data_IF_721261311777
#
_entry.id   IF_721261311777
#
_cell.length_a   1.000
_cell.length_b   1.000
_cell.length_c   1.000
_cell.angle_alpha   90.00
_cell.angle_beta   90.00
_cell.angle_gamma   90.00
#
_symmetry.space_group_name_H-M   'P 1'
#
loop_
_entity.id
_entity.type
_entity.pdbx_description
1 polymer ?
#
# COMPACT_ATOMS: atom_id res chain seq x y z
N UNK A 1 -37.24 -0.07 9.54
CA UNK A 1 -37.10 1.35 9.02
C UNK A 1 -35.62 1.59 9.20
N UNK A 2 -34.60 1.58 7.92
CA UNK A 2 -33.95 1.86 6.97
C UNK A 2 -33.58 3.73 6.96
N UNK A 3 -32.82 4.03 7.66
CA UNK A 3 -32.37 5.19 8.07
C UNK A 3 -31.50 5.41 7.34
N UNK A 4 -30.77 5.92 6.03
CA UNK A 4 -30.36 5.91 5.00
C UNK A 4 -28.92 6.92 5.86
N UNK A 5 -28.35 6.32 6.33
CA UNK A 5 -27.34 7.00 6.91
C UNK A 5 -26.36 7.46 5.70
N UNK A 6 -26.57 8.84 5.64
CA UNK A 6 -25.55 9.60 4.69
C UNK A 6 -24.07 9.60 5.56
N UNK A 7 -23.12 8.86 4.45
CA UNK A 7 -21.44 8.84 5.31
C UNK A 7 -21.23 10.43 4.90
N UNK A 8 -20.52 10.57 6.63
CA UNK A 8 -20.02 11.57 6.66
C UNK A 8 -18.84 11.91 6.40
N UNK A 9 -18.59 12.90 5.49
CA UNK A 9 -17.71 13.23 4.68
C UNK A 9 -16.50 14.51 5.57
N UNK A 10 -15.76 14.66 4.99
CA UNK A 10 -14.50 15.83 5.69
C UNK A 10 -13.87 16.27 4.20
N UNK A 11 -13.64 17.37 4.48
CA UNK A 11 -13.14 18.16 3.30
C UNK A 11 -11.93 18.69 3.64
N UNK A 12 -10.60 18.05 2.91
CA UNK A 12 -9.02 19.36 2.97
C UNK A 12 -8.53 19.27 1.64
N UNK A 13 -8.13 20.78 2.18
CA UNK A 13 -7.75 21.74 0.97
C UNK A 13 -6.54 20.76 0.05
N UNK A 14 -6.08 19.92 0.59
CA UNK A 14 -4.67 19.21 -0.17
C UNK A 14 -5.05 17.65 -0.72
N UNK A 15 -5.94 17.09 0.01
CA UNK A 15 -6.12 16.13 -0.03
C UNK A 15 -7.63 15.18 -0.52
N UNK A 16 -8.37 16.45 -0.45
CA UNK A 16 -9.75 16.70 -1.15
C UNK A 16 -10.71 16.33 -0.14
N UNK A 17 -11.70 15.11 -0.66
CA UNK A 17 -12.89 14.90 -0.14
C UNK A 17 -12.67 13.60 0.78
N UNK A 18 -12.93 13.39 2.07
CA UNK A 18 -12.82 11.64 2.51
C UNK A 18 -14.29 11.67 3.35
N UNK A 19 -14.70 10.34 2.95
CA UNK A 19 -16.03 9.64 3.43
C UNK A 19 -15.60 8.89 4.31
N UNK A 20 -16.55 8.69 5.40
CA UNK A 20 -16.52 7.47 6.40
C UNK A 20 -16.90 6.16 6.26
N UNK A 21 -15.80 4.98 5.90
CA UNK A 21 -16.19 3.98 6.13
C UNK A 21 -15.34 2.60 6.65
N UNK A 22 -16.84 1.78 7.47
CA UNK A 22 -15.59 0.35 8.08
C UNK A 22 -14.44 0.86 8.70
N UNK A 23 -14.55 2.05 9.68
CA UNK A 23 -13.91 2.75 10.20
C UNK A 23 -12.49 3.62 10.16
N UNK A 24 -12.26 3.80 8.80
CA UNK A 24 -11.45 4.22 8.42
C UNK A 24 -11.97 5.69 7.35
N UNK A 25 -11.47 6.56 7.32
CA UNK A 25 -11.66 7.92 6.70
C UNK A 25 -11.22 7.45 5.41
N UNK A 26 -11.70 7.82 3.88
CA UNK A 26 -11.40 7.42 2.56
C UNK A 26 -11.48 8.20 1.87
N UNK A 27 -10.52 8.56 0.73
CA UNK A 27 -10.03 9.14 -0.06
C UNK A 27 -9.49 8.88 -0.69
N UNK A 28 -8.38 9.75 -1.41
CA UNK A 28 -7.91 9.59 -2.89
C UNK A 28 -6.31 10.34 -2.83
N UNK A 29 -5.16 9.62 -3.07
CA UNK A 29 -4.06 11.10 -3.60
C UNK A 29 -3.35 10.54 -4.38
N UNK A 30 -2.76 11.16 -4.49
CA UNK A 30 -1.77 11.49 -6.08
C UNK A 30 -0.21 10.90 -5.83
N UNK A 31 0.36 10.03 -5.92
CA UNK A 31 1.86 9.87 -5.91
C UNK A 31 2.19 9.65 -7.50
N UNK A 32 3.41 10.29 -8.02
CA UNK A 32 3.93 10.08 -9.17
C UNK A 32 5.29 8.74 -8.93
N UNK A 33 4.87 7.58 -9.78
CA UNK A 33 4.31 7.32 -11.13
C UNK A 33 3.26 6.86 -10.99
N UNK A 34 2.81 6.56 -10.14
CA UNK A 34 1.75 5.86 -9.51
C UNK A 34 0.20 6.16 -10.11
N UNK A 35 -0.33 7.72 -10.32
CA UNK A 35 -0.81 8.28 -10.46
C UNK A 35 -1.97 8.61 -8.94
N UNK A 36 -3.50 8.58 -9.34
CA UNK A 36 -4.35 8.24 -7.50
C UNK A 36 -4.43 6.97 -7.40
N UNK A 37 -4.13 7.01 -6.49
CA UNK A 37 -3.90 6.12 -5.64
C UNK A 37 -5.09 5.76 -4.24
N UNK A 38 -6.03 4.96 -4.07
CA UNK A 38 -6.79 5.23 -2.47
C UNK A 38 -6.35 5.21 -1.11
N UNK A 39 -6.61 5.64 -0.81
CA UNK A 39 -5.83 6.36 1.18
C UNK A 39 -7.39 6.66 1.64
N UNK A 40 -6.61 5.35 3.05
CA UNK A 40 -7.50 5.40 3.87
C UNK A 40 -6.75 5.85 4.90
N UNK A 41 -7.18 6.92 5.96
CA UNK A 41 -6.69 7.61 7.10
C UNK A 41 -7.56 6.65 8.52
N UNK A 42 -6.80 6.73 9.45
CA UNK A 42 -7.19 5.89 11.10
C UNK A 42 -8.15 7.24 11.31
N UNK A 43 -8.82 7.14 12.21
CA UNK A 43 -9.73 8.84 12.91
C UNK A 43 -10.68 8.39 13.58
N UNK A 44 -11.62 9.13 14.10
CA UNK A 44 -12.58 8.97 14.93
C UNK A 44 -13.84 9.20 13.86
N UNK A 45 -15.07 8.61 14.62
CA UNK A 45 -16.00 9.46 14.03
C UNK A 45 -16.79 10.30 13.30
N UNK A 46 -15.56 11.51 13.54
CA UNK A 46 -16.19 12.92 13.50
C UNK A 46 -15.21 13.49 12.36
N UNK A 47 -13.89 13.13 12.65
CA UNK A 47 -12.71 13.44 11.79
C UNK A 47 -11.36 12.27 11.89
N UNK A 48 -10.79 12.50 10.29
CA UNK A 48 -8.85 11.88 10.44
C UNK A 48 -8.59 12.38 11.58
N UNK A 49 -7.41 11.25 12.03
CA UNK A 49 -6.74 11.49 13.30
C UNK A 49 -5.52 12.66 12.20
N UNK A 50 -5.15 13.50 12.93
CA UNK A 50 -4.56 14.75 13.19
C UNK A 50 -2.94 14.18 12.74
N UNK A 51 -2.55 13.66 12.99
CA UNK A 51 -1.04 12.90 12.55
C UNK A 51 -0.85 12.08 11.38
N UNK A 52 -2.54 11.22 11.24
CA UNK A 52 -2.55 10.72 10.29
C UNK A 52 -2.84 11.42 8.75
N UNK A 53 -3.15 12.78 8.88
CA UNK A 53 -3.30 13.70 8.15
C UNK A 53 -1.90 14.26 7.53
N UNK A 54 -1.38 14.40 8.82
CA UNK A 54 0.00 15.14 8.42
C UNK A 54 1.03 13.95 7.70
N UNK A 55 1.08 12.80 8.11
CA UNK A 55 1.53 11.58 7.60
C UNK A 55 1.62 11.70 5.94
N UNK A 56 0.05 11.86 5.85
CA UNK A 56 -0.03 11.46 4.39
C UNK A 56 -0.17 13.03 3.67
N UNK A 57 0.19 14.16 4.22
CA UNK A 57 0.86 15.79 3.40
C UNK A 57 2.17 14.89 3.02
N UNK A 58 2.38 14.59 4.11
CA UNK A 58 4.04 13.57 3.53
C UNK A 58 4.40 13.23 2.36
N UNK A 59 3.82 12.20 1.97
CA UNK A 59 3.59 10.68 1.05
C UNK A 59 4.49 11.07 -0.38
N UNK A 60 3.68 12.29 -1.25
CA UNK A 60 4.03 12.32 -2.28
C UNK A 60 5.34 13.27 -2.20
N UNK A 61 5.86 13.24 -1.31
CA UNK A 61 7.64 13.77 -1.16
C UNK A 61 8.69 12.50 -0.60
N UNK A 62 7.82 11.91 0.19
CA UNK A 62 8.37 10.91 0.84
C UNK A 62 8.83 9.38 0.18
N UNK A 63 7.44 9.36 -0.78
CA UNK A 63 7.31 8.22 -1.77
C UNK A 63 8.70 8.14 -2.85
N UNK A 64 8.89 8.38 -3.41
CA UNK A 64 10.49 8.70 -4.02
C UNK A 64 11.16 7.92 -3.48
N UNK A 65 11.49 8.77 -2.19
CA UNK A 65 12.73 7.63 -1.36
C UNK A 65 12.66 6.82 -1.03
N UNK A 66 11.32 5.98 -0.94
CA UNK A 66 11.11 4.75 -0.65
C UNK A 66 10.95 3.52 -1.68
N UNK A 67 11.11 4.25 -2.70
CA UNK A 67 11.03 3.27 -3.52
C UNK A 67 12.32 1.72 -3.81
N UNK A 68 13.52 2.22 -3.27
CA UNK A 68 14.63 1.50 -3.57
C UNK A 68 14.44 0.67 -2.04
N UNK A 69 13.69 0.80 -1.09
CA UNK A 69 13.53 -0.38 -0.17
C UNK A 69 12.42 -1.08 -0.62
N UNK A 70 11.44 -0.72 -0.81
CA UNK A 70 9.93 -1.06 -1.57
C UNK A 70 10.56 -2.11 -2.31
N UNK A 71 11.29 -2.14 -3.62
CA UNK A 71 11.87 -3.12 -4.67
C UNK A 71 12.80 -3.77 -3.75
N UNK A 72 13.67 -3.81 -3.07
CA UNK A 72 14.27 -4.81 -2.53
C UNK A 72 13.53 -5.92 -1.68
N UNK A 73 12.34 -5.02 -0.86
CA UNK A 73 11.77 -5.95 0.16
C UNK A 73 10.21 -7.15 -1.08
N UNK A 74 10.01 -6.48 -2.35
CA UNK A 74 9.31 -7.49 -3.34
C UNK A 74 10.23 -8.25 -3.60
N UNK A 75 11.60 -7.57 -4.19
CA UNK A 75 12.13 -9.28 -4.63
C UNK A 75 12.59 -10.31 -3.65
N UNK A 76 12.69 -9.71 -2.15
CA UNK A 76 12.84 -11.11 -1.17
C UNK A 76 12.13 -11.62 -0.95
N UNK A 77 10.49 -11.20 -1.34
CA UNK A 77 9.42 -11.89 -1.11
C UNK A 77 9.57 -12.94 -2.55
N UNK A 78 9.89 -12.61 -3.59
CA UNK A 78 9.72 -13.25 -4.66
C UNK A 78 10.78 -14.58 -4.84
N UNK A 79 12.06 -13.92 -4.19
CA UNK A 79 13.20 -14.98 -4.56
C UNK A 79 12.64 -16.67 -3.99
N UNK A 80 12.11 -17.01 -3.41
CA UNK A 80 11.73 -18.41 -3.24
C UNK A 80 10.31 -19.06 -4.49
N UNK A 81 9.88 -18.26 -5.13
CA UNK A 81 9.01 -18.13 -6.52
C UNK A 81 10.11 -18.67 -7.78
N UNK A 82 11.24 -17.62 -7.72
CA UNK A 82 12.30 -17.45 -8.50
C UNK A 82 13.29 -19.01 -8.35
N UNK A 83 13.69 -19.13 -7.81
CA UNK A 83 13.41 -20.49 -7.29
C UNK A 83 13.25 -22.10 -7.77
N UNK A 84 11.83 -21.88 -7.31
CA UNK A 84 10.80 -22.76 -7.95
C UNK A 84 10.69 -22.75 -9.25
N UNK A 85 10.69 -21.64 -10.01
CA UNK A 85 10.36 -21.33 -11.33
C UNK A 85 11.86 -21.96 -11.97
N UNK A 86 12.98 -21.40 -11.34
CA UNK A 86 14.55 -21.97 -12.28
C UNK A 86 14.56 -23.56 -11.71
N UNK A 87 14.20 -24.24 -11.03
CA UNK A 87 13.51 -25.72 -11.00
C UNK A 87 12.51 -26.24 -11.56
N UNK A 88 12.04 -25.63 -12.13
CA UNK A 88 10.90 -25.88 -13.10
C UNK A 88 9.61 -26.63 -12.71
N UNK A 89 9.34 -25.88 -11.57
CA UNK A 89 8.46 -27.03 -10.24
C UNK A 89 7.04 -25.64 -11.10
N UNK A 90 7.49 -24.12 -11.38
CA UNK A 90 5.93 -24.03 -12.19
C UNK A 90 6.64 -23.14 -13.61
N UNK A 91 6.20 -24.39 -14.82
CA UNK A 91 6.65 -24.26 -15.77
C UNK A 91 5.63 -23.50 -16.39
N UNK A 92 4.55 -23.09 -15.74
CA UNK A 92 3.02 -21.97 -16.36
C UNK A 92 3.61 -20.82 -16.14
N UNK A 93 4.36 -20.52 -15.11
CA UNK A 93 4.96 -18.91 -14.59
C UNK A 93 4.95 -17.73 -15.99
N UNK A 94 4.31 -16.63 -15.66
CA UNK A 94 4.64 -15.68 -16.74
C UNK A 94 5.43 -14.97 -17.45
N UNK A 95 6.05 -15.11 -18.50
CA UNK A 95 7.73 -14.65 -18.78
C UNK A 95 7.95 -13.45 -18.18
N UNK A 96 7.28 -12.41 -17.98
CA UNK A 96 7.81 -11.47 -16.71
C UNK A 96 7.96 -11.70 -15.59
N UNK A 97 7.66 -12.46 -15.26
CA UNK A 97 7.94 -13.28 -13.94
C UNK A 97 8.78 -14.19 -13.98
N UNK A 98 9.22 -15.06 -14.72
CA UNK A 98 10.36 -15.45 -15.30
C UNK A 98 11.64 -14.51 -15.41
N UNK A 99 11.53 -13.49 -15.89
CA UNK A 99 12.73 -12.60 -16.04
C UNK A 99 12.80 -11.33 -15.21
N UNK A 100 12.08 -11.44 -14.09
CA UNK A 100 12.55 -10.86 -12.92
C UNK A 100 14.39 -11.20 -11.98
N UNK A 101 14.67 -10.25 -12.68
CA UNK A 101 16.17 -10.54 -11.90
C UNK A 101 16.68 -9.65 -10.80
N UNK A 102 16.10 -8.67 -10.71
CA UNK A 102 16.34 -7.28 -9.72
C UNK A 102 15.30 -6.78 -8.51
N UNK A 103 15.74 -6.30 -7.66
CA UNK A 103 14.73 -5.67 -7.26
C UNK A 103 13.51 -4.12 -8.12
N UNK A 104 14.38 -3.92 -8.95
CA UNK A 104 13.64 -2.70 -9.57
C UNK A 104 12.34 -3.62 -11.17
N UNK A 105 12.90 -5.51 -11.20
CA UNK A 105 12.28 -5.82 -12.15
C UNK A 105 10.78 -6.49 -11.16
N UNK A 106 10.94 -6.68 -9.69
CA UNK A 106 10.14 -7.07 -8.90
C UNK A 106 8.87 -5.95 -8.71
N UNK A 107 9.27 -4.66 -8.59
CA UNK A 107 8.81 -3.27 -8.14
C UNK A 107 7.96 -2.68 -9.73
N UNK A 108 8.75 -3.25 -10.72
CA UNK A 108 7.81 -3.27 -12.22
C UNK A 108 6.61 -4.27 -12.34
N UNK A 109 7.10 -5.80 -11.88
CA UNK A 109 5.55 -6.73 -12.10
C UNK A 109 4.83 -6.19 -10.86
N UNK A 110 4.95 -5.54 -9.90
CA UNK A 110 3.92 -5.30 -8.76
C UNK A 110 3.13 -3.48 -9.33
N UNK A 111 2.00 -3.92 -8.39
CA UNK A 111 0.78 -2.41 -8.75
C UNK A 111 0.52 -2.21 -7.34
N UNK A 112 0.61 -0.91 -6.63
CA UNK A 112 0.35 -0.42 -5.47
C UNK A 112 -1.70 -0.41 -5.79
N UNK A 113 -1.77 -0.81 -5.03
CA UNK A 113 -3.50 -0.73 -4.88
C UNK A 113 -3.98 0.01 -4.05
N UNK A 114 -3.28 0.44 -3.07
CA UNK A 114 -3.93 1.39 -1.54
C UNK A 114 -2.73 1.81 -0.98
N UNK A 115 -3.25 3.27 -0.22
CA UNK A 115 -2.36 3.01 1.45
C UNK A 115 -3.64 3.29 2.47
N UNK A 116 -2.96 2.92 3.54
CA UNK A 116 -3.18 2.95 5.05
C UNK A 116 -2.27 4.16 5.58
N UNK A 117 -2.49 5.16 6.41
CA UNK A 117 -2.21 5.40 7.53
C UNK A 117 -2.77 5.54 9.26
N UNK A 118 -1.98 4.78 9.77
CA UNK A 118 -2.90 4.52 10.83
C UNK A 118 -1.79 3.50 12.09
N UNK A 119 -2.98 3.43 13.50
CA UNK A 119 -2.18 2.86 13.98
C UNK A 119 -1.52 1.43 14.14
N UNK A 120 -0.70 0.88 14.25
CA UNK A 120 -0.20 -0.32 14.64
C UNK A 120 0.19 -0.59 15.82
N UNK A 121 0.34 -1.04 16.46
CA UNK A 121 0.64 -1.59 17.75
C UNK A 121 0.54 0.11 18.45
N UNK A 122 -0.10 1.05 18.60
CA UNK A 122 -0.13 2.03 18.96
C UNK A 122 0.97 3.13 18.16
N UNK A 123 1.14 2.84 16.85
CA UNK A 123 2.13 3.58 16.34
C UNK A 123 1.83 3.85 14.79
N UNK A 124 1.99 5.39 14.94
CA UNK A 124 1.67 5.66 13.12
C UNK A 124 2.28 5.05 12.08
N UNK A 125 1.82 4.22 11.31
CA UNK A 125 2.34 3.17 10.16
C UNK A 125 1.58 3.81 9.08
N UNK A 126 2.60 3.93 8.24
CA UNK A 126 2.37 3.75 6.46
C UNK A 126 2.21 2.67 5.82
N UNK A 127 1.17 2.03 5.45
CA UNK A 127 1.31 0.35 4.96
C UNK A 127 0.59 0.78 3.26
N UNK A 128 1.79 0.08 2.92
CA UNK A 128 1.61 0.08 1.06
C UNK A 128 0.79 -1.13 0.62
N UNK A 129 -0.07 -1.09 0.31
CA UNK A 129 -0.40 -2.44 -0.53
C UNK A 129 -0.14 -2.53 -2.04
N UNK A 130 0.60 -3.57 -2.11
CA UNK A 130 1.03 -3.93 -3.30
C UNK A 130 0.45 -5.22 -3.49
N UNK A 131 -0.59 -5.47 -5.18
CA UNK A 131 -0.47 -6.83 -5.82
C UNK A 131 0.71 -6.73 -6.51
N UNK A 132 1.27 -8.36 -6.54
CA UNK A 132 2.31 -9.06 -7.64
C UNK A 132 1.87 -10.45 -8.27
N UNK A 133 2.46 -10.05 -10.15
CA UNK A 133 1.78 -11.39 -10.59
C UNK A 133 2.47 -12.51 -10.12
N UNK A 134 3.53 -12.52 -9.33
CA UNK A 134 3.87 -13.94 -9.00
C UNK A 134 3.03 -14.35 -7.50
N UNK A 135 2.55 -13.46 -6.83
CA UNK A 135 1.66 -13.87 -5.57
C UNK A 135 0.09 -14.06 -6.17
N UNK A 136 -0.70 -14.57 -7.36
CA UNK A 136 -1.75 -14.14 -6.99
C UNK A 136 -2.63 -13.62 -5.73
N UNK A 137 -2.71 -14.84 -4.64
CA UNK A 137 -3.51 -14.76 -3.45
C UNK A 137 -3.78 -13.91 -2.38
N UNK A 138 -2.40 -12.91 -2.62
CA UNK A 138 -1.99 -12.01 -1.39
C UNK A 138 -2.12 -10.60 -2.01
N UNK A 139 -2.20 -9.62 -0.77
CA UNK A 139 -1.93 -8.58 -1.13
C UNK A 139 -0.81 -8.42 -0.27
N UNK A 140 0.48 -8.15 -0.94
CA UNK A 140 1.75 -7.31 0.26
C UNK A 140 1.22 -6.29 1.10
N UNK A 141 1.33 -6.12 2.11
CA UNK A 141 1.49 -4.93 2.85
C UNK A 141 3.38 -4.56 3.29
N UNK A 142 3.64 -3.18 2.54
CA UNK A 142 4.67 -2.47 3.00
C UNK A 142 4.47 -1.98 3.82
N UNK A 143 5.17 -1.53 4.75
CA UNK A 143 5.34 -1.21 6.16
C UNK A 143 6.45 -0.05 6.35
N UNK A 144 5.71 1.38 6.77
CA UNK A 144 6.82 2.64 6.88
C UNK A 144 6.11 3.02 8.22
N UNK A 145 7.55 3.49 9.39
CA UNK A 145 7.07 4.10 10.60
C UNK A 145 8.46 5.22 10.49
N UNK A 146 7.64 6.15 10.54
CA UNK A 146 8.50 8.20 10.23
C UNK A 146 9.38 8.17 9.39
N UNK A 147 8.45 7.08 8.09
CA UNK A 147 9.19 7.82 6.79
C UNK A 147 10.36 6.39 6.92
N UNK A 148 10.71 5.56 7.49
CA UNK A 148 11.98 4.30 7.47
C UNK A 148 10.91 2.89 7.16
N UNK A 149 11.37 2.03 6.27
CA UNK A 149 11.06 0.89 6.31
C UNK A 149 10.96 0.22 7.42
N UNK A 150 10.41 -0.19 7.85
CA UNK A 150 9.86 -1.56 8.66
C UNK A 150 10.04 -2.84 7.98
N UNK A 151 8.47 -3.18 7.61
CA UNK A 151 8.50 -4.60 7.11
C UNK A 151 7.79 -5.35 5.61
N UNK A 152 7.90 -5.80 5.46
CA UNK A 152 6.99 -6.25 4.44
C UNK A 152 5.86 -7.25 4.98
N UNK A 153 4.63 -7.52 4.99
CA UNK A 153 3.54 -8.42 5.58
C UNK A 153 3.07 -9.01 4.57
N UNK A 154 2.99 -10.38 4.57
CA UNK A 154 2.21 -11.32 3.29
C UNK A 154 0.84 -11.24 3.83
N UNK A 155 -0.01 -10.61 4.58
CA UNK A 155 -1.47 -9.89 4.08
C UNK A 155 -1.38 -8.67 4.78
N UNK A 156 -2.28 -7.90 4.15
CA UNK A 156 -2.78 -6.36 4.70
C UNK A 156 -4.33 -6.40 4.59
N UNK A 157 -4.94 -5.24 5.32
CA UNK A 157 -6.40 -4.47 5.48
C UNK A 157 -6.51 -4.23 4.01
N UNK A 158 -7.29 -5.02 3.38
CA UNK A 158 -7.58 -4.44 1.98
C UNK A 158 -8.90 -3.18 2.71
N UNK A 159 -8.15 -2.27 1.91
CA UNK A 159 -9.20 -0.99 1.90
C UNK A 159 -10.56 -1.12 1.11
#
# INVERSE_FOLDING_TARGET
>A
MFGLFKSRSYSDVHLGEFSLKNSYWRGRIVLDPNGEIPLALAGTRDAPDANALAEAYRLPASFPGWAPSIAQALFEHFEPYGEAIAAGEYPEAPDNVRDIKTPRDALSNSKLQFITVGRISGSMVTELGYVTEWDEEHTLGIRFHDGKFAELCGSTLRV
#
